data_IF_070017955160
#
_entry.id   IF_070017955160
#
_cell.length_a   1.000
_cell.length_b   1.000
_cell.length_c   1.000
_cell.angle_alpha   90.00
_cell.angle_beta   90.00
_cell.angle_gamma   90.00
#
_symmetry.space_group_name_H-M   'P 1'
#
loop_
_entity.id
_entity.type
_entity.pdbx_description
1 polymer ?
#
# COMPACT_ATOMS: atom_id res chain seq x y z
N UNK A 1 1.71 -3.30 -1.56
CA UNK A 1 1.19 -2.45 -1.83
C UNK A 1 1.91 -1.12 -2.89
N UNK A 2 1.05 -0.52 -3.72
CA UNK A 2 1.95 0.95 -3.95
C UNK A 2 0.95 1.84 -4.31
N UNK A 3 1.55 2.89 -3.65
CA UNK A 3 0.43 4.21 -3.66
C UNK A 3 0.67 5.21 -4.90
N UNK A 4 -0.21 5.65 -5.68
CA UNK A 4 -0.26 6.09 -6.75
C UNK A 4 -1.08 7.86 -6.44
N UNK A 5 -0.29 8.78 -6.83
CA UNK A 5 -0.83 10.04 -6.67
C UNK A 5 0.11 11.45 -6.93
N UNK A 6 0.15 12.34 -6.27
CA UNK A 6 0.70 13.73 -6.32
C UNK A 6 1.75 13.47 -5.26
N UNK A 7 3.42 13.81 -5.30
CA UNK A 7 4.29 13.30 -4.76
C UNK A 7 4.08 13.78 -3.24
N UNK A 8 3.48 14.94 -3.15
CA UNK A 8 3.21 15.53 -1.80
C UNK A 8 1.99 15.45 -1.19
N UNK A 9 0.92 14.61 -1.45
CA UNK A 9 0.21 13.35 -1.24
C UNK A 9 0.79 12.20 -0.16
N UNK A 10 1.38 11.67 -1.73
CA UNK A 10 2.18 10.61 -1.38
C UNK A 10 3.09 10.83 -0.06
N UNK A 11 3.83 11.77 0.36
CA UNK A 11 4.50 12.25 1.54
C UNK A 11 3.77 12.35 2.32
N UNK A 12 3.12 12.96 2.59
CA UNK A 12 1.74 13.20 3.15
C UNK A 12 1.86 12.18 4.41
N UNK A 13 0.93 11.16 2.90
CA UNK A 13 0.86 9.52 3.44
C UNK A 13 1.60 8.77 3.87
N UNK A 14 3.04 9.07 3.78
CA UNK A 14 3.95 8.28 4.84
C UNK A 14 4.28 8.86 6.02
N UNK A 15 4.31 10.21 6.15
CA UNK A 15 4.60 10.77 7.24
C UNK A 15 3.28 10.70 8.47
N UNK A 16 2.23 10.05 7.86
CA UNK A 16 0.49 10.20 8.96
C UNK A 16 0.74 9.02 9.56
N UNK A 17 0.60 8.06 8.56
CA UNK A 17 0.15 7.16 8.05
C UNK A 17 1.28 5.58 8.98
N UNK A 18 2.40 5.91 8.60
CA UNK A 18 3.61 4.84 8.81
C UNK A 18 4.17 5.19 10.28
N UNK A 19 4.38 4.82 11.43
CA UNK A 19 5.27 4.48 12.53
C UNK A 19 5.52 3.60 12.75
N UNK A 20 7.04 3.47 13.08
CA UNK A 20 8.05 2.38 13.24
C UNK A 20 8.50 2.67 14.74
N UNK A 21 8.39 1.42 15.62
CA UNK A 21 8.83 1.23 16.59
C UNK A 21 9.83 0.89 17.43
N UNK A 22 10.39 1.87 18.05
CA UNK A 22 11.74 2.33 18.77
C UNK A 22 12.21 0.83 19.13
N UNK A 23 13.60 0.60 18.55
CA UNK A 23 14.27 -0.53 18.13
C UNK A 23 13.96 -1.15 16.46
N UNK A 24 13.25 -0.59 16.27
CA UNK A 24 13.29 -1.40 14.93
C UNK A 24 14.37 -0.96 13.82
N UNK A 25 15.31 -1.74 13.84
CA UNK A 25 16.43 -1.34 12.90
C UNK A 25 16.11 -1.06 11.21
N UNK A 26 16.96 0.35 10.99
CA UNK A 26 16.50 0.89 9.75
C UNK A 26 17.43 -0.18 9.20
N UNK A 27 18.68 -0.34 9.20
CA UNK A 27 19.74 -0.89 8.23
C UNK A 27 20.11 -2.09 8.71
N UNK A 28 18.67 -3.44 9.51
CA UNK A 28 19.31 -4.51 9.45
C UNK A 28 19.41 -5.00 7.77
N UNK A 29 20.89 -5.97 8.24
CA UNK A 29 20.64 -6.98 6.62
C UNK A 29 19.50 -7.56 6.47
N UNK A 30 18.29 -7.23 5.73
CA UNK A 30 17.53 -8.66 5.28
C UNK A 30 17.45 -9.46 4.60
N UNK A 31 18.47 -10.54 4.41
CA UNK A 31 18.62 -11.38 3.39
C UNK A 31 17.49 -11.91 4.24
N UNK A 32 16.28 -11.91 3.32
CA UNK A 32 14.90 -13.03 3.08
C UNK A 32 13.60 -12.68 4.14
N UNK A 33 13.00 -13.04 5.02
CA UNK A 33 12.38 -13.08 5.75
C UNK A 33 11.88 -11.60 6.49
N UNK A 34 13.07 -11.42 6.97
CA UNK A 34 13.38 -10.46 8.33
C UNK A 34 12.59 -9.10 7.57
N UNK A 35 12.24 -8.05 7.94
CA UNK A 35 12.50 -7.00 8.06
C UNK A 35 11.73 -5.69 9.09
N UNK A 36 11.65 -4.68 8.78
CA UNK A 36 10.84 -3.86 9.81
C UNK A 36 9.89 -3.69 10.82
N UNK A 37 9.55 -4.15 11.92
CA UNK A 37 8.23 -3.76 12.31
C UNK A 37 7.53 -2.41 12.13
N UNK A 38 6.49 -2.47 11.84
CA UNK A 38 5.66 -0.89 11.41
C UNK A 38 4.51 -1.36 11.78
N UNK A 39 3.76 -0.36 11.92
CA UNK A 39 2.47 0.53 12.30
C UNK A 39 2.07 1.08 10.98
N UNK A 40 0.53 1.03 10.63
CA UNK A 40 0.51 1.32 9.11
C UNK A 40 -1.30 1.57 9.71
N UNK A 41 -1.40 2.97 9.34
CA UNK A 41 -2.65 3.60 10.29
C UNK A 41 -3.15 4.66 9.90
N UNK A 42 -4.04 5.37 10.18
CA UNK A 42 -4.57 6.63 10.37
C UNK A 42 -4.00 7.76 11.53
N UNK A 43 -2.99 8.54 11.79
CA UNK A 43 -2.35 8.69 12.74
C UNK A 43 -1.45 7.70 14.03
N UNK A 44 -0.61 6.92 13.15
CA UNK A 44 -0.03 6.42 13.22
C UNK A 44 1.49 7.04 13.87
N UNK A 45 1.91 7.96 13.04
CA UNK A 45 3.13 8.32 13.64
C UNK A 45 3.13 9.61 14.74
N UNK A 46 1.60 9.83 14.76
CA UNK A 46 1.64 10.66 16.01
C UNK A 46 1.39 9.62 17.80
N UNK A 47 2.01 9.09 18.22
CA UNK A 47 1.90 8.48 19.61
C UNK A 47 2.47 10.16 20.28
N UNK A 48 1.82 10.46 20.30
CA UNK A 48 1.59 11.77 21.70
C UNK A 48 0.38 11.13 22.70
N UNK A 49 1.05 10.77 23.90
CA UNK A 49 0.78 10.89 25.45
C UNK A 49 -0.31 11.89 25.32
N UNK A 50 -1.73 11.92 25.33
CA UNK A 50 -2.79 12.38 25.64
C UNK A 50 -4.05 13.19 24.79
N UNK A 51 -4.12 12.94 23.69
CA UNK A 51 -5.06 12.96 22.85
C UNK A 51 -5.76 11.88 22.24
N UNK A 52 -6.77 11.94 22.89
CA UNK A 52 -7.68 10.52 22.27
C UNK A 52 -8.53 10.45 20.92
N UNK A 53 -7.51 10.63 20.37
CA UNK A 53 -8.02 9.99 18.96
C UNK A 53 -9.12 8.91 18.97
N UNK A 54 -10.23 9.24 18.42
CA UNK A 54 -11.45 7.96 18.62
C UNK A 54 -11.02 6.49 17.72
N UNK A 55 -10.65 5.46 18.29
CA UNK A 55 -10.27 4.02 17.80
C UNK A 55 -8.93 4.42 16.90
N UNK A 56 -7.82 4.54 16.76
CA UNK A 56 -6.80 4.40 15.78
C UNK A 56 -6.75 2.96 15.03
N UNK A 57 -7.38 3.41 14.26
CA UNK A 57 -7.52 2.38 12.69
C UNK A 57 -5.70 2.24 12.79
N UNK A 58 -4.67 1.64 13.55
CA UNK A 58 -3.98 1.31 13.00
C UNK A 58 -3.36 -0.79 13.08
N UNK A 59 -3.01 -1.07 12.10
CA UNK A 59 -2.57 -2.48 11.61
C UNK A 59 -0.88 -2.69 12.40
N UNK A 60 -0.54 -3.37 13.10
CA UNK A 60 0.76 -3.62 13.40
C UNK A 60 0.98 -4.65 12.45
N UNK A 61 2.04 -4.60 11.35
CA UNK A 61 2.70 -5.17 10.17
C UNK A 61 4.54 -5.46 10.35
N UNK A 62 4.41 -7.13 10.47
CA UNK A 62 6.09 -6.98 10.09
C UNK A 62 6.37 -7.11 8.62
N UNK A 63 8.02 -7.26 8.85
CA UNK A 63 8.84 -7.46 7.63
C UNK A 63 8.39 -6.45 6.74
N UNK A 64 7.80 -5.02 7.27
CA UNK A 64 8.28 -4.05 5.91
C UNK A 64 9.45 -3.45 5.63
N UNK A 65 9.48 -3.25 4.11
CA UNK A 65 10.27 -2.79 3.52
C UNK A 65 9.37 -1.64 2.64
N UNK A 66 10.33 -0.38 1.91
CA UNK A 66 10.21 -0.05 1.01
C UNK A 66 10.70 -0.37 -0.18
N UNK A 67 10.40 -0.17 -1.43
CA UNK A 67 10.86 -0.02 -2.69
C UNK A 67 11.49 1.44 -3.28
N UNK A 68 11.92 1.24 -4.59
CA UNK A 68 12.84 2.83 -4.82
C UNK A 68 10.88 3.87 -5.13
N UNK A 69 10.66 4.73 -4.64
CA UNK A 69 9.97 5.54 -5.09
C UNK A 69 10.33 6.02 -7.05
N UNK A 70 9.10 5.57 -7.67
CA UNK A 70 9.08 5.97 -8.42
C UNK A 70 8.65 7.27 -8.81
N UNK A 71 8.32 8.09 -10.21
CA UNK A 71 7.47 9.77 -10.13
C UNK A 71 6.17 9.02 -10.15
N UNK A 72 5.29 10.17 -9.10
CA UNK A 72 3.87 9.77 -8.88
C UNK A 72 3.25 8.39 -8.64
N UNK A 73 4.61 8.00 -7.88
CA UNK A 73 4.00 6.29 -7.26
C UNK A 73 5.60 6.28 -6.19
N UNK A 74 4.41 5.18 -5.23
CA UNK A 74 5.65 4.73 -4.17
C UNK A 74 4.89 3.44 -3.40
N UNK A 75 5.67 2.83 -3.00
CA UNK A 75 5.84 1.35 -3.68
C UNK A 75 6.35 0.34 -1.72
N UNK A 76 5.63 -0.62 -1.15
CA UNK A 76 6.08 -1.01 0.31
C UNK A 76 5.57 -2.56 -0.06
N UNK A 77 5.87 -3.22 0.93
CA UNK A 77 5.67 -4.48 1.05
C UNK A 77 5.80 -4.75 2.88
N UNK A 78 4.55 -5.47 3.14
CA UNK A 78 4.50 -6.08 4.90
C UNK A 78 3.68 -7.71 4.77
N UNK A 79 4.04 -7.99 5.44
CA UNK A 79 3.81 -9.04 6.35
C UNK A 79 2.78 -8.97 7.46
N UNK A 80 1.18 -10.00 6.95
CA UNK A 80 0.08 -9.19 8.28
C UNK A 80 -0.04 -10.83 8.87
N UNK A 81 -0.73 -10.78 10.59
CA UNK A 81 -0.42 -11.71 11.46
C UNK A 81 -1.29 -12.65 10.66
N UNK A 82 -2.43 -12.26 10.89
CA UNK A 82 -3.32 -13.65 10.74
C UNK A 82 -4.59 -13.15 10.62
N UNK A 83 -5.26 -11.90 9.44
CA UNK A 83 -6.22 -11.74 8.55
C UNK A 83 -5.39 -10.18 7.99
N UNK A 84 -6.03 -9.95 6.46
CA UNK A 84 -5.62 -9.09 5.92
C UNK A 84 -6.29 -7.98 6.45
N UNK A 85 -6.00 -6.81 6.30
CA UNK A 85 -6.71 -5.36 7.69
C UNK A 85 -7.26 -4.75 6.74
N UNK A 86 -8.05 -5.54 5.86
CA UNK A 86 -9.07 -4.73 4.86
C UNK A 86 -9.65 -3.13 5.49
N UNK A 87 -10.45 -3.35 6.59
CA UNK A 87 -11.38 -2.17 6.90
C UNK A 87 -10.06 -0.85 7.22
N UNK A 88 -9.07 -1.09 7.98
CA UNK A 88 -7.93 -0.40 7.96
C UNK A 88 -7.47 0.69 6.66
N UNK A 89 -7.30 -0.66 5.89
CA UNK A 89 -6.67 0.03 4.57
C UNK A 89 -7.79 0.74 3.99
N UNK A 90 -9.35 0.79 4.15
CA UNK A 90 -10.15 0.98 3.42
C UNK A 90 -10.05 2.47 4.56
N UNK A 91 -10.24 2.40 5.60
CA UNK A 91 -10.23 3.53 6.21
C UNK A 91 -8.84 4.71 6.15
N UNK A 92 -8.14 4.55 5.80
CA UNK A 92 -6.76 4.88 5.31
C UNK A 92 -6.86 5.67 3.78
N UNK A 93 -7.59 4.70 3.19
CA UNK A 93 -7.72 5.14 1.29
C UNK A 93 -8.78 6.18 1.53
N UNK A 94 -9.67 5.87 2.35
CA UNK A 94 -10.84 7.78 2.78
C UNK A 94 -9.86 8.70 3.42
N UNK A 95 -8.98 8.55 3.63
CA UNK A 95 -8.66 9.68 4.65
C UNK A 95 -7.61 10.15 3.31
N UNK A 96 -7.52 10.27 1.92
CA UNK A 96 -6.61 10.66 1.40
C UNK A 96 -7.21 10.19 -0.12
N UNK A 97 -8.20 11.17 -0.57
CA UNK A 97 -9.22 10.91 -1.34
C UNK A 97 -8.68 11.09 -2.68
N UNK A 98 -7.31 11.60 -2.72
CA UNK A 98 -6.08 12.41 -3.86
C UNK A 98 -5.17 11.09 -4.47
N UNK A 99 -5.31 9.87 -3.79
CA UNK A 99 -4.39 8.50 -3.97
C UNK A 99 -5.20 7.57 -4.05
N UNK A 100 -4.56 6.60 -4.42
CA UNK A 100 -4.65 5.50 -5.48
C UNK A 100 -3.80 4.35 -4.83
N UNK A 101 -4.88 3.35 -4.11
CA UNK A 101 -3.66 1.92 -3.20
C UNK A 101 -3.99 1.13 -3.64
N UNK A 102 -2.76 0.35 -4.76
CA UNK A 102 -2.97 -0.96 -5.57
C UNK A 102 -2.27 -1.65 -4.16
N UNK A 103 -3.13 -2.79 -4.02
CA UNK A 103 -2.82 -3.79 -3.25
C UNK A 103 -2.47 -5.48 -4.22
N UNK A 104 -1.90 -6.20 -3.61
CA UNK A 104 -1.70 -7.30 -4.05
C UNK A 104 -0.95 -8.15 -2.69
N UNK A 105 -1.86 -9.18 -2.53
CA UNK A 105 -1.50 -10.10 -1.54
C UNK A 105 -1.93 -11.45 -1.86
N UNK A 106 -0.90 -12.37 -0.95
CA UNK A 106 -1.64 -13.89 -1.56
C UNK A 106 -1.23 -14.73 0.33
N UNK A 107 -2.51 -15.74 0.95
CA UNK A 107 -2.12 -15.76 2.16
C UNK A 107 -1.15 -16.71 2.48
N UNK A 108 -0.94 -16.73 3.55
CA UNK A 108 0.27 -17.89 4.29
C UNK A 108 -0.14 -19.44 3.32
N UNK A 109 0.38 -20.41 2.80
CA UNK A 109 0.30 -21.72 2.69
C UNK A 109 -0.31 -21.51 1.46
N UNK A 110 -0.56 -20.68 0.55
CA UNK A 110 -1.38 -20.70 -0.78
C UNK A 110 -2.77 -20.60 -0.40
N UNK A 111 -3.49 -20.12 0.35
CA UNK A 111 -5.13 -20.39 0.80
C UNK A 111 -5.67 -19.91 0.09
N UNK A 112 -5.32 -18.06 -0.61
CA UNK A 112 -6.16 -17.13 -1.06
C UNK A 112 -5.20 -16.32 -1.53
N UNK A 113 -5.71 -15.46 -2.59
CA UNK A 113 -5.19 -14.03 -3.42
C UNK A 113 -6.11 -13.21 -2.86
N UNK A 114 -5.02 -11.90 -3.01
CA UNK A 114 -6.17 -10.57 -2.76
C UNK A 114 -5.25 -10.05 -4.42
N UNK A 115 -5.72 -9.19 -4.85
CA UNK A 115 -5.27 -8.08 -5.51
C UNK A 115 -6.40 -7.01 -5.78
N UNK A 116 -6.22 -5.81 -5.92
CA UNK A 116 -6.83 -4.60 -6.68
C UNK A 116 -6.69 -3.36 -6.06
N UNK A 117 -8.09 -1.98 -5.98
CA UNK A 117 -7.79 -0.82 -5.71
C UNK A 117 -8.31 -0.69 -4.22
N UNK A 118 -7.79 -0.12 -3.34
CA UNK A 118 -8.20 0.79 -2.13
C UNK A 118 -8.48 1.94 -2.90
N UNK A 119 -8.96 3.00 -2.81
CA UNK A 119 -9.96 3.90 -3.53
C UNK A 119 -9.50 3.85 -5.03
N UNK A 120 -10.32 3.05 -6.10
CA UNK A 120 -9.79 3.00 -7.00
C UNK A 120 -10.23 3.93 -8.19
N UNK A 121 -8.93 4.34 -9.25
CA UNK A 121 -9.48 5.15 -10.16
C UNK A 121 -10.35 4.73 -11.03
N UNK A 122 -10.79 5.95 -11.63
CA UNK A 122 -12.12 5.73 -13.16
C UNK A 122 -11.65 3.95 -13.66
N UNK A 123 -12.74 2.99 -13.35
CA UNK A 123 -11.92 1.71 -14.16
C UNK A 123 -11.64 0.44 -13.10
N UNK A 124 -10.76 1.25 -12.44
CA UNK A 124 -10.07 0.57 -11.75
C UNK A 124 -11.31 -0.67 -10.00
N UNK A 125 -10.86 -1.90 -10.38
CA UNK A 125 -11.55 -2.96 -9.91
C UNK A 125 -11.32 -2.57 -7.98
N UNK A 126 -12.40 -3.18 -7.74
CA UNK A 126 -12.17 -2.88 -5.83
C UNK A 126 -11.14 -3.77 -5.57
N UNK A 127 -10.74 -4.00 -4.30
CA UNK A 127 -9.72 -4.80 -3.78
C UNK A 127 -10.70 -5.89 -3.43
N UNK A 128 -10.40 -7.07 -3.52
CA UNK A 128 -10.54 -8.52 -3.41
C UNK A 128 -10.02 -9.64 -3.05
N UNK A 129 -10.27 -10.36 -1.90
CA UNK A 129 -9.35 -11.79 -1.70
C UNK A 129 -9.90 -12.84 -1.98
N UNK A 130 -11.05 -12.86 -2.35
CA UNK A 130 -11.81 -14.14 -2.76
C UNK A 130 -11.07 -15.62 -3.61
N UNK A 131 -9.64 -15.22 -3.82
CA UNK A 131 -9.25 -15.51 -5.38
C UNK A 131 -8.26 -16.88 -5.07
N UNK A 132 -9.01 -18.05 -5.40
CA UNK A 132 -7.88 -19.47 -5.46
C UNK A 132 -6.63 -19.05 -5.84
N UNK A 133 -5.27 -19.62 -5.11
CA UNK A 133 -4.24 -19.62 -5.72
C UNK A 133 -3.79 -20.71 -6.62
N UNK A 134 -3.95 -20.64 -8.36
CA UNK A 134 -3.79 -21.37 -9.20
C UNK A 134 -2.65 -22.27 -8.30
N UNK A 135 -2.33 -23.83 -8.47
CA UNK A 135 -1.22 -24.99 -8.68
C UNK A 135 0.04 -24.24 -9.68
N UNK A 136 -0.06 -23.80 -10.74
CA UNK A 136 1.03 -23.20 -11.36
C UNK A 136 1.49 -21.74 -11.00
N UNK A 137 1.06 -20.84 -9.93
CA UNK A 137 1.26 -19.58 -9.91
C UNK A 137 2.65 -19.33 -9.82
N UNK A 138 3.55 -19.97 -8.95
CA UNK A 138 4.74 -20.24 -8.66
C UNK A 138 5.42 -20.80 -9.73
N UNK A 139 5.28 -21.19 -10.32
CA UNK A 139 6.49 -21.91 -12.19
C UNK A 139 5.96 -21.27 -12.90
N UNK A 140 4.80 -20.29 -13.30
CA UNK A 140 4.43 -19.46 -14.24
C UNK A 140 5.04 -18.28 -14.68
N UNK A 141 5.52 -18.21 -13.30
CA UNK A 141 6.20 -16.24 -12.98
C UNK A 141 5.06 -15.59 -13.23
N UNK A 142 3.61 -15.70 -13.19
CA UNK A 142 2.69 -14.97 -13.51
C UNK A 142 2.13 -14.29 -12.70
N UNK A 143 1.51 -13.17 -13.01
CA UNK A 143 0.85 -11.62 -12.35
C UNK A 143 -0.24 -12.56 -11.91
N UNK A 144 -1.16 -11.98 -10.69
CA UNK A 144 -1.95 -12.64 -10.32
C UNK A 144 -3.36 -12.10 -10.67
N UNK A 145 -3.37 -11.44 -11.81
CA UNK A 145 -4.13 -11.23 -12.90
C UNK A 145 -4.42 -12.13 -14.36
N UNK A 146 -5.82 -12.53 -14.87
CA UNK A 146 -5.36 -12.93 -16.39
C UNK A 146 -4.70 -11.62 -17.21
N UNK A 147 -4.23 -11.85 -18.17
CA UNK A 147 -3.29 -11.06 -19.11
C UNK A 147 -4.73 -10.00 -19.89
N UNK A 148 -5.39 -10.11 -19.82
CA UNK A 148 -6.23 -8.90 -20.05
C UNK A 148 -7.08 -8.09 -19.67
N UNK A 149 -7.48 -8.44 -18.05
CA UNK A 149 -7.25 -7.59 -16.61
C UNK A 149 -5.72 -6.99 -16.47
N UNK A 150 -4.60 -7.83 -16.51
CA UNK A 150 -3.11 -7.19 -16.51
C UNK A 150 -2.43 -5.99 -17.42
N UNK A 151 -3.23 -5.88 -18.84
CA UNK A 151 -3.51 -4.98 -19.74
C UNK A 151 -3.87 -3.89 -19.43
N UNK A 152 -5.24 -4.06 -19.47
CA UNK A 152 -5.82 -2.62 -18.69
C UNK A 152 -5.43 -2.34 -17.55
N UNK A 153 -4.79 -2.72 -16.37
CA UNK A 153 -4.44 -2.13 -15.14
C UNK A 153 -3.30 -1.44 -15.66
N UNK A 154 -2.12 -1.83 -16.37
CA UNK A 154 -0.97 -1.55 -16.70
C UNK A 154 -1.21 0.12 -17.51
N UNK A 155 -2.23 0.07 -17.97
CA UNK A 155 -3.26 1.60 -18.66
C UNK A 155 -3.40 2.33 -17.50
N UNK A 156 -4.45 1.74 -16.81
CA UNK A 156 -4.76 2.47 -15.19
C UNK A 156 -3.07 3.36 -14.45
N UNK A 157 -2.39 2.35 -14.55
CA UNK A 157 -0.94 2.77 -13.65
C UNK A 157 -0.39 4.12 -14.76
N UNK A 158 -0.46 3.80 -16.28
CA UNK A 158 0.33 4.74 -16.71
C UNK A 158 -0.23 5.98 -17.10
N UNK A 159 -1.75 5.91 -16.52
CA UNK A 159 -2.90 7.17 -17.18
C UNK A 159 -2.51 7.96 -15.27
N UNK A 160 -2.26 6.79 -14.43
CA UNK A 160 -2.14 7.95 -13.03
C UNK A 160 -0.80 8.78 -12.99
N UNK A 161 0.55 7.66 -12.86
CA UNK A 161 1.76 8.03 -13.31
C UNK A 161 1.94 9.79 -13.85
N UNK A 162 1.44 9.87 -15.80
CA UNK A 162 1.12 10.83 -16.00
C UNK A 162 0.45 11.77 -15.59
N UNK A 163 -0.83 11.68 -15.03
CA UNK A 163 -1.61 12.67 -13.99
C UNK A 163 -1.07 13.41 -12.81
N UNK A 164 -0.20 12.28 -12.00
CA UNK A 164 0.60 13.16 -10.98
C UNK A 164 1.99 13.55 -11.72
N UNK A 165 2.58 13.85 -12.56
CA UNK A 165 3.48 14.23 -13.34
C UNK A 165 2.95 15.44 -13.64
N UNK A 166 1.95 15.47 -14.32
CA UNK A 166 1.14 16.72 -14.86
C UNK A 166 0.27 17.65 -13.61
N UNK A 167 0.12 17.42 -12.50
CA UNK A 167 -0.11 17.97 -11.38
C UNK A 167 0.58 19.41 -11.06
N UNK A 168 -0.03 20.79 -11.32
CA UNK A 168 1.30 21.55 -10.76
C UNK A 168 1.68 21.54 -9.44
N UNK A 169 2.85 21.78 -9.21
CA UNK A 169 3.33 21.92 -8.31
C UNK A 169 3.03 23.34 -7.05
N UNK A 170 2.45 22.88 -6.20
CA UNK A 170 1.63 24.05 -5.65
C UNK A 170 2.32 24.71 -5.10
N UNK A 171 2.09 25.93 -5.74
CA UNK A 171 2.50 27.43 -4.61
C UNK A 171 3.16 27.07 -3.57
N UNK A 172 3.82 27.00 -2.79
CA UNK A 172 4.14 27.46 -1.93
C UNK A 172 4.30 29.13 -2.08
N UNK A 173 3.07 29.64 -1.69
CA UNK A 173 3.70 31.48 -1.76
C UNK A 173 2.22 31.61 -1.11
N UNK A 174 2.38 31.99 -0.07
CA UNK A 174 1.96 33.52 0.95
C UNK A 174 2.35 32.96 2.57
#
# INVERSE_FOLDING_TARGET
MTVYGPDAEIERFRRTCLSFPEGSDPDADFDGWNGREAEIGVGAARREEGLGFPERAVVDVSNYREEEPGPGSWSFRFDTRHSFPERELDRIASSFPSLHFECECIGSLDEFMGFGWFNPPPRGEAFRQDLPVRPTHWEDGGCKREPAAEARHQLLIAGLIQAACSAPRGRLDS
#
